data_IF_066924422220
#
_entry.id   IF_066924422220
#
_cell.length_a   1.000
_cell.length_b   1.000
_cell.length_c   1.000
_cell.angle_alpha   90.00
_cell.angle_beta   90.00
_cell.angle_gamma   90.00
#
_symmetry.space_group_name_H-M   'P 1'
#
loop_
_entity.id
_entity.type
_entity.pdbx_description
1 polymer ?
#
# COMPACT_ATOMS: atom_id res chain seq x y z
N UNK A 1 3.02 -15.44 -15.35
CA UNK A 1 2.45 -15.77 -14.22
C UNK A 1 2.27 -17.51 -14.15
N UNK A 2 2.20 -18.12 -13.30
CA UNK A 2 1.54 -19.41 -12.97
C UNK A 2 0.10 -18.98 -12.07
N UNK A 3 -0.68 -17.88 -12.53
CA UNK A 3 -1.76 -17.97 -12.11
C UNK A 3 -2.28 -17.87 -10.09
N UNK A 4 -1.45 -18.50 -9.43
CA UNK A 4 -1.43 -18.21 -7.93
C UNK A 4 -1.83 -17.07 -7.61
N UNK A 5 -3.18 -16.40 -6.74
CA UNK A 5 -3.01 -15.37 -5.10
C UNK A 5 -1.56 -15.16 -4.78
N UNK A 6 -1.71 -13.78 -4.70
CA UNK A 6 -0.52 -13.29 -3.65
C UNK A 6 -0.76 -12.15 -2.87
N UNK A 7 -0.38 -11.89 -1.67
CA UNK A 7 -0.52 -10.71 -1.16
C UNK A 7 0.94 -10.45 -0.40
N UNK A 8 1.19 -9.17 0.08
CA UNK A 8 2.18 -8.48 0.82
C UNK A 8 1.68 -8.33 1.93
N UNK A 9 2.98 -8.19 2.67
CA UNK A 9 2.97 -8.22 4.23
C UNK A 9 4.60 -7.93 4.61
N UNK A 10 4.50 -6.96 5.67
CA UNK A 10 5.82 -6.40 5.59
C UNK A 10 6.91 -7.87 7.10
N UNK A 11 6.38 -8.57 7.64
CA UNK A 11 6.71 -9.77 8.15
C UNK A 11 8.12 -9.21 9.20
N UNK A 12 9.27 -9.93 9.17
CA UNK A 12 10.41 -9.49 9.79
C UNK A 12 10.84 -8.20 8.91
N UNK A 13 10.59 -7.88 8.23
CA UNK A 13 10.97 -6.42 7.68
C UNK A 13 11.69 -5.23 8.86
N UNK A 14 12.79 -4.41 9.08
CA UNK A 14 12.22 -3.18 9.73
C UNK A 14 11.45 -1.93 9.02
N UNK A 15 10.33 -1.83 7.91
CA UNK A 15 9.71 -1.08 7.03
C UNK A 15 8.32 -1.51 7.17
N UNK A 16 7.68 -1.23 7.93
CA UNK A 16 5.80 -1.29 8.20
C UNK A 16 5.06 -0.70 6.95
N UNK A 17 6.03 -0.40 5.67
CA UNK A 17 4.97 0.77 5.07
C UNK A 17 4.89 -0.12 3.34
N UNK A 18 3.16 -0.51 3.33
CA UNK A 18 2.57 -0.81 1.93
C UNK A 18 3.61 -0.60 0.83
N UNK A 19 3.39 0.45 0.39
CA UNK A 19 4.62 1.54 -0.34
C UNK A 19 5.69 0.94 -0.34
N UNK A 20 6.18 0.43 0.30
CA UNK A 20 7.87 0.17 0.48
C UNK A 20 7.84 -1.30 0.00
N UNK A 21 6.82 -2.02 0.58
CA UNK A 21 6.99 -3.30 0.22
C UNK A 21 6.64 -4.08 -1.16
N UNK A 22 5.15 -2.79 -2.09
CA UNK A 22 4.92 -2.87 -3.21
C UNK A 22 6.21 -2.51 -4.15
N UNK A 23 7.58 -1.52 -3.59
CA UNK A 23 8.68 -1.29 -4.54
C UNK A 23 9.52 -2.51 -4.33
N UNK A 24 10.06 -2.66 -3.38
CA UNK A 24 10.80 -4.01 -3.37
C UNK A 24 10.31 -5.18 -4.02
N UNK A 25 8.93 -5.44 -4.15
CA UNK A 25 8.40 -5.96 -4.74
C UNK A 25 8.78 -6.09 -6.28
N UNK A 26 8.60 -4.84 -6.43
CA UNK A 26 8.50 -4.64 -8.39
C UNK A 26 10.32 -4.61 -8.71
N UNK A 27 11.00 -3.66 -7.78
CA UNK A 27 11.99 -3.57 -8.26
C UNK A 27 12.99 -4.99 -8.20
N UNK A 28 13.13 -5.65 -7.31
CA UNK A 28 13.43 -7.29 -7.37
C UNK A 28 13.56 -8.07 -8.73
N UNK A 29 12.38 -7.90 -9.31
CA UNK A 29 11.40 -8.44 -10.78
C UNK A 29 12.57 -7.15 -11.65
N UNK A 30 12.46 -6.59 -11.34
CA UNK A 30 13.22 -5.15 -12.36
C UNK A 30 14.80 -5.54 -12.48
N UNK A 31 15.47 -6.16 -11.33
CA UNK A 31 16.65 -6.13 -11.70
C UNK A 31 16.99 -7.71 -11.95
N UNK A 32 16.33 -8.67 -11.41
CA UNK A 32 16.14 -10.29 -12.01
C UNK A 32 15.39 -10.41 -13.49
N UNK A 33 15.16 -9.33 -13.93
CA UNK A 33 14.67 -9.82 -15.56
C UNK A 33 15.38 -8.50 -16.41
N UNK A 34 15.97 -7.64 -15.66
CA UNK A 34 16.66 -6.32 -16.86
C UNK A 34 15.47 -5.36 -17.30
N UNK A 35 14.05 -5.58 -16.88
CA UNK A 35 13.20 -4.83 -17.58
C UNK A 35 12.45 -4.03 -16.36
N UNK A 36 11.25 -3.36 -16.73
CA UNK A 36 10.84 -2.12 -15.94
C UNK A 36 9.56 -2.77 -16.58
N UNK A 37 8.54 -2.04 -15.12
CA UNK A 37 7.48 -1.90 -15.19
C UNK A 37 6.51 -3.86 -15.04
N UNK A 38 7.23 -4.55 -14.29
CA UNK A 38 7.22 -5.76 -14.46
C UNK A 38 5.55 -6.71 -14.18
N UNK A 39 5.08 -5.76 -12.77
CA UNK A 39 3.95 -6.06 -13.16
C UNK A 39 2.50 -5.48 -13.71
N UNK A 40 2.74 -4.11 -14.57
CA UNK A 40 1.85 -3.77 -15.43
C UNK A 40 2.15 -4.39 -16.65
N UNK A 41 3.22 -5.17 -16.46
CA UNK A 41 3.10 -6.14 -18.40
C UNK A 41 2.76 -7.29 -18.33
N UNK A 42 2.93 -7.91 -16.97
CA UNK A 42 2.64 -9.42 -16.66
C UNK A 42 1.00 -9.23 -16.95
N UNK A 43 0.24 -7.91 -16.06
CA UNK A 43 -1.29 -8.29 -16.06
C UNK A 43 -1.83 -7.01 -17.07
N UNK A 44 -1.01 -7.13 -18.28
CA UNK A 44 -1.18 -6.08 -19.64
C UNK A 44 -1.83 -4.75 -19.10
N UNK A 45 -1.29 -4.27 -18.27
CA UNK A 45 -2.15 -2.54 -17.70
C UNK A 45 -1.28 -1.60 -18.01
N UNK A 46 -1.81 -0.43 -17.92
CA UNK A 46 -0.56 0.68 -18.28
C UNK A 46 0.27 0.75 -16.78
N UNK A 47 -0.20 0.98 -15.63
CA UNK A 47 -0.02 1.53 -14.29
C UNK A 47 0.41 0.58 -13.58
N UNK A 48 1.66 -0.18 -13.44
CA UNK A 48 2.34 -0.47 -12.22
C UNK A 48 2.19 -0.89 -11.03
N UNK A 49 1.82 0.04 -10.28
CA UNK A 49 0.76 0.67 -8.81
C UNK A 49 -0.72 -0.24 -9.01
N UNK A 50 -1.12 0.06 -9.74
CA UNK A 50 -2.68 -0.56 -10.28
C UNK A 50 -2.72 -2.05 -10.36
N UNK A 51 -1.56 -3.06 -10.75
CA UNK A 51 -1.74 -3.92 -11.07
C UNK A 51 -0.90 -4.34 -9.91
N UNK A 52 0.17 -3.85 -9.07
CA UNK A 52 0.42 -4.53 -7.64
C UNK A 52 -0.38 -4.59 -6.87
N UNK A 53 -1.02 -3.38 -6.27
CA UNK A 53 -2.34 -3.40 -5.67
C UNK A 53 -3.82 -3.65 -5.80
N UNK A 54 -4.35 -4.21 -7.21
CA UNK A 54 -5.00 -5.23 -7.65
C UNK A 54 -4.72 -6.65 -6.71
N UNK A 55 -3.24 -7.18 -7.57
CA UNK A 55 -2.76 -8.26 -6.89
C UNK A 55 -2.78 -8.61 -5.39
N UNK A 56 -1.84 -7.51 -4.74
CA UNK A 56 -2.11 -7.47 -3.35
C UNK A 56 -3.16 -7.90 -2.57
N UNK A 57 -4.63 -6.55 -3.12
CA UNK A 57 -5.37 -6.71 -2.27
C UNK A 57 -6.69 -7.81 -2.65
N UNK A 58 -6.96 -8.34 -4.19
CA UNK A 58 -7.26 -9.47 -4.03
C UNK A 58 -6.73 -10.69 -3.70
N UNK A 59 -5.47 -11.15 -3.36
CA UNK A 59 -4.78 -12.22 -2.69
C UNK A 59 -5.20 -12.04 -1.39
N UNK A 60 -5.11 -10.71 -0.87
CA UNK A 60 -5.16 -10.54 0.55
C UNK A 60 -6.41 -10.68 1.15
N UNK A 61 -7.72 -10.37 0.24
CA UNK A 61 -8.80 -10.80 0.81
C UNK A 61 -9.02 -12.23 0.34
N UNK A 62 -8.69 -13.22 -0.49
CA UNK A 62 -8.76 -14.05 -0.40
C UNK A 62 -8.53 -15.08 0.98
N UNK A 63 -6.91 -14.74 0.83
CA UNK A 63 -6.32 -15.19 2.27
C UNK A 63 -7.29 -14.62 4.08
N UNK A 64 -8.21 -13.20 3.98
CA UNK A 64 -8.63 -13.35 5.04
C UNK A 64 -10.19 -13.45 4.98
N UNK A 65 -10.64 -13.94 3.77
CA UNK A 65 -12.09 -14.42 4.12
C UNK A 65 -13.03 -12.88 3.89
N UNK A 66 -12.19 -12.19 4.27
CA UNK A 66 -13.09 -11.23 4.31
C UNK A 66 -13.71 -10.39 3.06
N UNK A 67 -14.74 -10.12 3.15
CA UNK A 67 -15.18 -8.57 1.83
C UNK A 67 -14.94 -7.64 1.59
N UNK A 68 -13.37 -7.25 1.45
CA UNK A 68 -12.64 -6.23 1.19
C UNK A 68 -12.03 -6.54 0.19
N UNK A 69 -11.97 -7.02 -1.55
CA UNK A 69 -11.27 -6.93 -2.29
C UNK A 69 -11.43 -5.84 -3.35
N UNK A 70 -11.54 -4.59 -2.71
CA UNK A 70 -11.75 -3.17 -3.55
C UNK A 70 -13.06 -2.51 -2.98
N UNK A 71 -13.49 -1.37 -4.26
CA UNK A 71 -14.31 -0.27 -3.93
C UNK A 71 -15.47 -0.99 -4.44
N UNK A 72 -16.33 -1.26 -4.55
CA UNK A 72 -17.66 -2.05 -4.64
C UNK A 72 -18.59 -2.17 -3.84
N UNK A 73 -20.08 -2.47 -4.30
CA UNK A 73 -20.98 -2.40 -3.71
C UNK A 73 -21.32 -3.62 -3.19
N UNK A 74 -21.41 -4.12 -1.20
CA UNK A 74 -21.21 -5.09 -0.86
C UNK A 74 -19.67 -5.52 -0.47
N UNK A 75 -18.61 -4.73 -0.42
CA UNK A 75 -17.67 -4.48 0.33
C UNK A 75 -17.44 -3.51 1.16
N UNK A 76 -16.55 -4.41 2.26
CA UNK A 76 -16.41 -3.55 3.95
C UNK A 76 -15.14 -2.22 2.79
N UNK A 77 -16.18 -1.48 3.68
CA UNK A 77 -15.15 0.09 3.59
C UNK A 77 -13.99 0.23 4.48
N UNK A 78 -12.69 0.00 3.52
CA UNK A 78 -11.35 -0.30 4.05
C UNK A 78 -10.75 0.83 3.36
N UNK A 79 -10.53 2.29 3.70
CA UNK A 79 -9.96 3.03 2.44
C UNK A 79 -8.86 3.92 2.75
N UNK A 80 -8.28 3.88 2.08
CA UNK A 80 -7.08 4.92 2.30
C UNK A 80 -7.33 6.13 1.10
N UNK A 81 -7.28 6.97 1.83
CA UNK A 81 -7.83 8.73 1.10
C UNK A 81 -6.02 9.30 0.52
N UNK A 82 -5.87 9.42 -0.41
CA UNK A 82 -4.80 9.96 -0.88
C UNK A 82 -4.85 11.52 -0.64
N UNK A 83 -3.32 12.23 -0.33
CA UNK A 83 -3.73 13.75 -0.10
C UNK A 83 -3.29 14.24 -1.62
N UNK A 84 -4.34 14.68 -2.28
CA UNK A 84 -3.63 15.24 -3.55
C UNK A 84 -2.89 16.45 -3.88
N UNK A 85 -2.76 17.58 -2.61
CA UNK A 85 -2.22 18.46 -2.76
C UNK A 85 -0.54 18.38 -2.31
N UNK A 86 -0.55 16.86 -1.89
CA UNK A 86 1.11 16.44 -1.36
C UNK A 86 2.01 16.53 -2.75
N UNK A 87 2.76 17.13 -2.08
CA UNK A 87 4.29 17.27 -3.48
C UNK A 87 4.01 16.37 -4.30
N UNK A 88 4.07 14.90 -3.80
CA UNK A 88 4.33 13.91 -4.77
C UNK A 88 3.43 13.49 -5.88
N UNK A 89 2.14 14.33 -5.36
CA UNK A 89 0.69 13.93 -6.19
C UNK A 89 0.41 14.90 -6.77
N UNK A 90 0.11 16.22 -6.10
CA UNK A 90 -0.04 17.47 -6.91
C UNK A 90 0.44 17.70 -8.30
N UNK A 91 -0.73 18.14 -9.18
CA UNK A 91 -0.40 18.09 -10.45
C UNK A 91 -0.52 16.92 -11.21
N UNK A 92 -0.53 15.55 -10.33
CA UNK A 92 -0.36 14.39 -11.22
C UNK A 92 -2.18 14.35 -11.91
N UNK A 93 -1.39 13.90 -13.16
CA UNK A 93 -2.63 13.15 -13.89
C UNK A 93 -3.59 11.71 -13.15
N UNK A 94 -5.37 11.96 -13.02
CA UNK A 94 -5.67 10.80 -12.38
C UNK A 94 -5.27 9.14 -12.62
N UNK A 95 -4.51 9.18 -14.11
CA UNK A 95 -3.63 7.78 -14.66
C UNK A 95 -3.22 7.51 -13.80
N UNK A 96 -2.01 8.15 -13.84
CA UNK A 96 -0.35 8.17 -13.33
C UNK A 96 -0.16 8.34 -11.79
N UNK A 97 -1.74 8.99 -10.78
CA UNK A 97 -1.57 9.25 -9.07
C UNK A 97 -1.15 8.03 -8.40
N UNK A 98 -1.70 6.79 -8.66
CA UNK A 98 -1.56 5.70 -7.79
C UNK A 98 0.45 5.31 -8.23
N UNK A 99 0.64 5.39 -9.77
CA UNK A 99 2.85 5.21 -9.58
C UNK A 99 2.73 6.17 -9.38
N UNK A 100 3.05 7.44 -9.14
CA UNK A 100 2.94 8.63 -8.08
C UNK A 100 3.64 8.21 -6.79
N UNK A 101 2.18 8.00 -5.98
CA UNK A 101 2.14 7.81 -4.65
C UNK A 101 3.10 6.80 -4.58
N UNK A 102 3.01 5.31 -4.93
CA UNK A 102 3.50 4.19 -5.29
C UNK A 102 5.71 4.44 -5.39
N UNK A 103 5.56 5.07 -6.67
CA UNK A 103 7.38 5.10 -6.86
C UNK A 103 8.04 6.69 -6.92
N UNK A 104 7.25 7.50 -6.17
CA UNK A 104 7.90 9.24 -6.21
C UNK A 104 7.53 9.89 -5.01
N UNK A 105 7.01 9.15 -3.96
CA UNK A 105 6.79 9.65 -2.91
C UNK A 105 8.19 8.97 -1.82
N UNK A 106 8.30 9.79 -1.01
CA UNK A 106 9.13 8.93 -0.42
C UNK A 106 8.62 8.40 1.04
N UNK A 107 7.22 8.48 1.56
CA UNK A 107 6.33 8.04 2.43
C UNK A 107 5.05 7.73 2.17
N UNK A 108 4.20 7.20 2.72
CA UNK A 108 2.77 7.50 2.20
C UNK A 108 1.81 8.54 2.49
N UNK A 109 1.45 9.54 1.54
CA UNK A 109 0.54 10.08 1.35
C UNK A 109 -0.33 9.97 1.83
N UNK A 110 -0.99 9.96 2.91
CA UNK A 110 -2.47 9.45 3.70
C UNK A 110 -3.62 10.73 3.81
N UNK A 111 -4.49 11.19 3.29
CA UNK A 111 -4.89 12.43 3.97
C UNK A 111 -5.79 11.97 5.03
N UNK A 112 -6.79 10.58 4.94
CA UNK A 112 -7.32 10.31 6.07
C UNK A 112 -7.44 8.24 5.70
N UNK A 113 -7.64 7.77 6.49
CA UNK A 113 -8.05 5.91 6.59
C UNK A 113 -9.30 6.03 7.25
N UNK A 114 -10.34 4.77 6.57
CA UNK A 114 -11.10 4.35 6.90
C UNK A 114 -11.51 3.09 6.86
N UNK A 115 -11.60 2.49 8.57
CA UNK A 115 -11.87 1.21 8.50
C UNK A 115 -13.22 0.74 9.12
N UNK A 116 -13.76 -0.15 8.31
CA UNK A 116 -15.19 -0.68 8.46
C UNK A 116 -16.21 0.42 8.16
N UNK A 117 -16.03 1.48 7.01
CA UNK A 117 -17.25 2.76 7.17
C UNK A 117 -16.44 3.61 8.22
N UNK A 118 -15.63 3.67 9.07
CA UNK A 118 -15.33 4.77 10.32
C UNK A 118 -14.12 5.63 10.04
N UNK A 119 -13.80 6.52 9.86
CA UNK A 119 -12.86 7.47 10.08
C UNK A 119 -11.98 7.10 11.13
N UNK A 120 -10.49 6.54 11.10
CA UNK A 120 -9.77 6.45 12.06
C UNK A 120 -8.83 7.81 12.19
N UNK A 121 -8.60 8.43 13.41
CA UNK A 121 -7.76 9.40 13.69
C UNK A 121 -6.72 9.00 13.30
N UNK A 122 -5.48 10.22 12.77
CA UNK A 122 -4.61 10.31 12.10
C UNK A 122 -3.50 10.06 13.26
N UNK A 123 -3.81 10.06 14.27
CA UNK A 123 -3.70 10.10 15.52
C UNK A 123 -4.01 9.76 16.49
N UNK A 124 -4.02 8.80 17.67
CA UNK A 124 -4.12 8.26 18.43
C UNK A 124 -3.67 8.59 20.07
N UNK A 125 -4.60 9.36 20.83
CA UNK A 125 -3.92 10.25 21.81
C UNK A 125 -2.87 9.03 23.07
N UNK A 126 -1.85 9.39 23.60
CA UNK A 126 -0.96 8.59 23.73
C UNK A 126 -0.22 7.58 23.68
N UNK A 127 -0.43 7.01 22.29
CA UNK A 127 -0.08 5.82 21.40
C UNK A 127 1.18 6.73 21.40
N UNK A 128 2.15 7.57 21.04
CA UNK A 128 3.16 7.56 20.53
C UNK A 128 4.03 8.11 22.24
N UNK A 129 3.32 8.56 22.87
CA UNK A 129 4.10 8.44 24.50
C UNK A 129 4.06 7.15 24.85
N UNK A 130 3.13 6.32 24.94
CA UNK A 130 2.94 4.97 25.55
C UNK A 130 4.35 3.75 24.65
N UNK A 131 4.30 4.35 23.14
CA UNK A 131 5.32 3.78 22.82
C UNK A 131 6.94 4.29 22.68
N UNK A 132 7.19 5.60 22.94
CA UNK A 132 8.49 6.21 23.85
C UNK A 132 8.69 5.81 25.04
N UNK A 133 7.83 5.48 26.32
CA UNK A 133 7.66 5.08 27.17
C UNK A 133 8.54 3.41 27.28
N UNK A 134 7.53 2.59 26.02
CA UNK A 134 8.14 0.97 26.18
C UNK A 134 9.44 0.94 25.57
N UNK A 135 10.12 1.76 24.46
CA UNK A 135 11.40 1.89 24.22
C UNK A 135 12.14 2.25 25.01
N UNK A 136 12.30 3.14 25.81
CA UNK A 136 12.77 3.44 27.30
C UNK A 136 13.42 2.57 27.79
N UNK A 137 12.08 1.56 28.13
CA UNK A 137 12.03 0.66 28.91
C UNK A 137 13.24 -0.66 28.32
N UNK A 138 12.83 -0.65 27.43
CA UNK A 138 13.25 -1.86 26.58
C UNK A 138 15.20 -1.98 26.55
N UNK A 139 15.27 -0.47 26.34
CA UNK A 139 16.72 -0.03 26.34
C UNK A 139 17.63 0.05 27.50
N UNK A 140 17.04 -0.03 28.44
CA UNK A 140 17.57 0.02 29.88
C UNK A 140 17.81 -1.03 30.57
#
# INVERSE_FOLDING_TARGET
GQGGNWSIGSDSHVTRSLVEELRLLEYSQRFARRQRNMAARLAGVDSTAAALLDGASLGGAAATGLGIGGIAVGQRADLCVMDADAPALAGMPKSHTLDAWAFSSPSAVCAATVVAGQAVPAALPGVQAGYIDAMRRLWT
#
